data_IF_593168319222
#
_entry.id   IF_593168319222
#
_cell.length_a   1.000
_cell.length_b   1.000
_cell.length_c   1.000
_cell.angle_alpha   90.00
_cell.angle_beta   90.00
_cell.angle_gamma   90.00
#
_symmetry.space_group_name_H-M   'P 1'
#
loop_
_entity.id
_entity.type
_entity.pdbx_description
1 polymer ?
#
# COMPACT_ATOMS: atom_id res chain seq x y z
N UNK A 1 -19.45 -6.10 12.11
CA UNK A 1 -18.39 -5.64 12.70
C UNK A 1 -18.14 -4.83 14.13
N UNK A 2 -17.98 -4.24 14.80
CA UNK A 2 -18.11 -3.55 16.11
C UNK A 2 -16.85 -2.48 16.04
N UNK A 3 -17.00 -1.40 16.79
CA UNK A 3 -15.94 -0.40 17.51
C UNK A 3 -14.91 -0.82 17.34
N UNK A 4 -14.32 -2.14 18.15
CA UNK A 4 -12.85 -2.44 18.44
C UNK A 4 -12.40 -2.87 17.13
N UNK A 5 -12.99 -3.77 16.37
CA UNK A 5 -12.53 -4.51 15.36
C UNK A 5 -12.36 -3.15 13.98
N UNK A 6 -13.19 -2.20 14.31
CA UNK A 6 -12.90 -0.92 13.60
C UNK A 6 -11.77 -0.13 13.30
N UNK A 7 -11.73 0.19 14.98
CA UNK A 7 -10.32 0.54 15.42
C UNK A 7 -9.18 -0.32 15.51
N UNK A 8 -8.97 -1.41 15.27
CA UNK A 8 -8.17 -2.28 14.95
C UNK A 8 -7.59 -2.33 13.41
N UNK A 9 -8.49 -2.57 12.72
CA UNK A 9 -8.42 -2.32 11.30
C UNK A 9 -7.43 -1.02 10.92
N UNK A 10 -8.35 -0.08 11.38
CA UNK A 10 -7.74 1.73 10.86
C UNK A 10 -5.99 1.29 11.65
N UNK A 11 -6.22 0.81 12.39
CA UNK A 11 -4.50 1.31 13.32
C UNK A 11 -3.24 0.44 12.39
N UNK A 12 -3.89 -0.71 12.00
CA UNK A 12 -3.09 -1.97 10.91
C UNK A 12 -3.32 -0.94 10.17
N UNK A 13 -4.08 -0.34 9.09
CA UNK A 13 -4.18 0.06 7.57
C UNK A 13 -2.80 1.02 7.76
N UNK A 14 -3.44 2.68 8.87
CA UNK A 14 -2.65 3.67 9.21
C UNK A 14 -0.99 3.01 9.11
N UNK A 15 -0.64 2.09 9.97
CA UNK A 15 0.85 2.04 10.34
C UNK A 15 1.35 0.95 9.00
N UNK A 16 0.53 -0.03 8.29
CA UNK A 16 1.45 -0.59 7.09
C UNK A 16 1.30 -0.05 6.07
N UNK A 17 0.20 1.21 5.36
CA UNK A 17 0.28 1.17 4.11
C UNK A 17 1.51 1.42 3.48
N UNK A 18 1.47 2.86 4.30
CA UNK A 18 3.18 3.50 3.48
C UNK A 18 4.85 2.21 4.04
N UNK A 19 4.53 1.48 4.67
CA UNK A 19 5.52 0.66 5.18
C UNK A 19 5.76 -0.33 3.72
N UNK A 20 6.82 -1.32 3.34
CA UNK A 20 7.29 -1.63 2.41
C UNK A 20 6.69 -3.54 3.08
N UNK A 21 5.64 -3.82 3.58
CA UNK A 21 5.08 -5.05 4.31
C UNK A 21 3.59 -5.27 4.25
N UNK A 22 2.78 -4.77 2.92
CA UNK A 22 1.65 -5.15 2.62
C UNK A 22 0.65 -5.00 3.91
N UNK A 23 0.42 -3.79 3.66
CA UNK A 23 -1.46 -3.44 4.55
C UNK A 23 -2.53 -4.97 3.87
N UNK A 24 -2.60 -5.21 2.77
CA UNK A 24 -3.50 -6.13 2.36
C UNK A 24 -3.31 -7.07 3.25
N UNK A 25 -1.97 -7.99 3.53
CA UNK A 25 -1.10 -8.84 4.12
C UNK A 25 -2.01 -8.89 5.40
N UNK A 26 -1.86 -7.55 6.14
CA UNK A 26 -2.19 -7.75 7.52
C UNK A 26 -3.79 -7.60 7.54
N UNK A 27 -4.18 -6.56 6.57
CA UNK A 27 -5.51 -6.66 6.86
C UNK A 27 -6.48 -8.25 7.02
N UNK A 28 -6.20 -8.79 5.85
CA UNK A 28 -6.22 -10.36 5.75
C UNK A 28 -5.95 -10.95 7.37
N UNK A 29 -4.71 -10.95 7.68
CA UNK A 29 -4.80 -11.48 9.07
C UNK A 29 -5.63 -11.15 10.11
N UNK A 30 -5.58 -9.53 10.58
CA UNK A 30 -6.20 -9.04 11.05
C UNK A 30 -8.08 -9.89 11.29
N UNK A 31 -8.27 -9.62 9.94
CA UNK A 31 -9.95 -9.88 10.10
C UNK A 31 -10.13 -11.24 10.33
N UNK A 32 -9.40 -12.28 9.78
CA UNK A 32 -9.23 -13.06 10.15
C UNK A 32 -9.20 -13.87 11.18
N UNK A 33 -8.08 -13.32 12.19
CA UNK A 33 -8.12 -13.62 13.68
C UNK A 33 -9.69 -13.31 14.05
N UNK A 34 -10.21 -12.03 13.56
CA UNK A 34 -11.65 -11.52 14.33
C UNK A 34 -12.77 -11.99 13.61
N UNK A 35 -12.59 -13.32 12.74
CA UNK A 35 -13.47 -13.90 12.61
C UNK A 35 -14.77 -12.89 11.77
N UNK A 36 -14.72 -11.91 11.04
CA UNK A 36 -15.04 -11.06 9.98
C UNK A 36 -14.48 -10.76 8.63
N UNK A 37 -13.76 -11.90 8.49
CA UNK A 37 -13.34 -11.27 7.26
C UNK A 37 -14.00 -11.56 5.71
N UNK A 38 -14.95 -12.89 5.95
CA UNK A 38 -15.86 -13.14 5.33
C UNK A 38 -16.92 -12.07 4.76
N UNK A 39 -16.92 -11.13 5.77
CA UNK A 39 -18.37 -10.02 6.46
C UNK A 39 -18.12 -8.90 5.16
N UNK A 40 -19.21 -8.90 4.13
CA UNK A 40 -19.26 -7.85 2.89
C UNK A 40 -19.24 -6.49 3.09
N UNK A 41 -20.02 -6.02 4.74
CA UNK A 41 -19.24 -4.64 5.12
C UNK A 41 -17.40 -4.18 5.58
N UNK A 42 -17.19 -5.66 6.09
CA UNK A 42 -15.69 -5.35 6.45
C UNK A 42 -14.61 -5.33 5.39
N UNK A 43 -14.95 -6.11 4.15
CA UNK A 43 -14.32 -5.92 2.51
C UNK A 43 -14.66 -4.54 2.45
N UNK A 44 -15.32 -3.51 2.14
CA UNK A 44 -15.50 -2.45 2.03
C UNK A 44 -15.07 -1.47 3.42
N UNK A 45 -14.87 -1.65 4.30
CA UNK A 45 -14.18 -0.78 5.40
C UNK A 45 -13.09 -1.06 4.68
N UNK A 46 -12.10 -2.29 4.70
CA UNK A 46 -10.78 -2.08 4.74
C UNK A 46 -10.20 -1.44 3.42
N UNK A 47 -11.37 -1.19 2.58
CA UNK A 47 -10.65 -0.48 1.12
C UNK A 47 -11.05 1.31 1.25
N UNK A 48 -12.05 1.71 2.36
CA UNK A 48 -12.33 2.80 2.29
C UNK A 48 -11.73 3.52 3.14
N UNK A 49 -11.38 2.37 4.27
CA UNK A 49 -10.01 3.09 5.71
C UNK A 49 -8.97 3.76 4.41
N UNK A 50 -8.98 3.72 3.50
CA UNK A 50 -7.08 4.19 2.57
C UNK A 50 -7.70 5.27 2.50
N UNK A 51 -8.62 6.14 1.95
CA UNK A 51 -8.99 7.47 1.94
C UNK A 51 -8.17 8.17 3.34
N UNK A 52 -8.73 7.83 4.62
CA UNK A 52 -7.81 8.55 5.53
C UNK A 52 -6.15 8.13 5.51
N UNK A 53 -5.57 7.24 4.94
CA UNK A 53 -4.29 6.74 5.20
C UNK A 53 -3.93 8.04 3.86
N UNK A 54 -4.49 8.06 2.51
CA UNK A 54 -4.35 9.17 1.80
C UNK A 54 -3.93 10.11 1.93
N UNK A 55 -5.24 10.20 2.72
CA UNK A 55 -5.33 12.00 3.02
C UNK A 55 -4.00 12.51 4.44
N UNK A 56 -3.54 11.73 5.00
CA UNK A 56 -2.29 12.10 5.54
C UNK A 56 -1.23 12.18 4.29
N UNK A 57 -0.95 11.72 3.33
CA UNK A 57 0.18 11.72 2.37
C UNK A 57 0.06 13.26 1.68
N UNK A 58 -1.30 13.37 1.80
CA UNK A 58 -1.94 15.03 1.29
C UNK A 58 -1.84 16.15 2.02
N UNK A 59 -2.05 16.13 3.30
CA UNK A 59 -1.89 16.98 4.43
C UNK A 59 -0.05 16.69 5.10
N UNK A 60 0.29 15.95 5.05
CA UNK A 60 1.80 15.85 5.15
C UNK A 60 2.92 16.68 4.58
N UNK A 61 2.42 16.77 2.95
CA UNK A 61 3.74 17.10 1.79
C UNK A 61 2.48 18.07 0.83
N UNK A 62 1.21 18.61 1.25
CA UNK A 62 0.41 19.72 0.90
C UNK A 62 0.94 20.59 -0.28
N UNK A 63 2.20 21.63 0.36
CA UNK A 63 3.04 22.16 -0.52
C UNK A 63 3.82 21.90 -1.08
N UNK A 64 3.82 20.37 -1.83
CA UNK A 64 3.94 19.72 -2.69
C UNK A 64 3.07 19.75 -3.93
N UNK A 65 1.90 19.87 -3.43
CA UNK A 65 0.91 19.17 -4.21
C UNK A 65 0.37 21.19 -4.99
N UNK A 66 1.18 22.16 -4.73
CA UNK A 66 0.67 23.50 -5.43
C UNK A 66 1.77 24.21 -6.28
N UNK A 67 3.24 22.92 -6.49
CA UNK A 67 4.49 23.37 -6.70
C UNK A 67 4.47 23.63 -8.10
N UNK A 68 4.20 22.21 -8.98
CA UNK A 68 4.21 22.11 -10.23
C UNK A 68 3.04 21.11 -10.99
N UNK A 69 2.57 21.42 -12.22
CA UNK A 69 1.86 20.78 -13.05
C UNK A 69 2.71 19.34 -13.24
N UNK A 70 3.93 19.81 -13.94
CA UNK A 70 4.63 18.83 -14.30
C UNK A 70 4.64 17.94 -13.32
N UNK A 71 4.95 17.94 -11.69
CA UNK A 71 4.62 16.52 -11.15
C UNK A 71 3.74 15.81 -11.32
N UNK A 72 2.51 16.82 -11.28
CA UNK A 72 1.11 15.34 -11.33
C UNK A 72 0.96 14.89 -13.08
N UNK A 73 1.66 15.21 -13.73
CA UNK A 73 1.91 14.95 -15.57
C UNK A 73 2.61 13.65 -14.90
N UNK A 74 3.40 13.70 -14.41
CA UNK A 74 4.53 12.25 -13.97
C UNK A 74 3.62 11.83 -13.11
N UNK A 75 2.77 12.00 -11.75
CA UNK A 75 2.44 11.06 -11.54
C UNK A 75 0.60 10.34 -12.12
N UNK A 76 0.24 10.85 -13.00
CA UNK A 76 -0.48 10.62 -14.19
C UNK A 76 0.27 9.62 -15.04
N UNK A 77 1.73 9.94 -15.35
CA UNK A 77 2.16 8.83 -16.39
C UNK A 77 2.64 7.77 -15.63
N UNK A 78 2.62 7.73 -14.25
CA UNK A 78 3.11 6.12 -13.32
C UNK A 78 1.48 6.10 -12.84
N UNK A 79 0.68 6.01 -12.82
CA UNK A 79 -0.76 6.06 -12.87
C UNK A 79 -1.34 4.93 -13.76
N UNK A 80 -1.08 5.26 -14.75
CA UNK A 80 -1.81 4.88 -16.38
C UNK A 80 -1.46 3.43 -16.43
N UNK A 81 -0.30 2.47 -15.91
CA UNK A 81 -0.07 1.48 -16.32
C UNK A 81 -1.08 0.24 -15.17
N UNK A 82 -1.10 1.06 -13.76
CA UNK A 82 -2.03 0.48 -13.18
C UNK A 82 -3.33 0.84 -13.47
N UNK A 83 -4.33 1.48 -14.10
CA UNK A 83 -5.42 1.37 -14.73
C UNK A 83 -5.56 0.71 -15.76
N UNK A 84 -4.49 0.76 -16.71
CA UNK A 84 -4.80 -0.44 -17.91
C UNK A 84 -4.79 -1.55 -17.70
N UNK A 85 -4.02 -2.03 -17.25
CA UNK A 85 -3.75 -3.34 -16.25
C UNK A 85 -4.92 -3.91 -15.36
N UNK A 86 -5.40 -2.93 -14.45
CA UNK A 86 -6.45 -3.09 -13.00
C UNK A 86 -7.76 -3.39 -13.97
N UNK A 87 -7.85 -2.87 -14.64
CA UNK A 87 -9.21 -2.63 -15.96
C UNK A 87 -9.18 -3.96 -16.29
N UNK A 88 -8.03 -4.74 -17.21
CA UNK A 88 -7.66 -5.60 -17.97
C UNK A 88 -7.97 -7.02 -17.50
N UNK A 89 -7.86 -6.68 -16.04
CA UNK A 89 -6.86 -8.11 -15.19
C UNK A 89 -8.29 -8.38 -14.06
N UNK A 90 -8.89 -7.51 -13.99
CA UNK A 90 -9.21 -7.58 -12.62
C UNK A 90 -10.40 -8.25 -12.01
N UNK A 91 -10.93 -9.66 -13.10
CA UNK A 91 -11.10 -10.68 -12.76
C UNK A 91 -10.18 -11.56 -12.00
N UNK A 92 -8.97 -12.07 -12.51
CA UNK A 92 -7.43 -12.54 -12.60
C UNK A 92 -7.22 -11.90 -11.12
N UNK A 93 -7.06 -10.73 -11.06
CA UNK A 93 -6.64 -9.98 -9.65
C UNK A 93 -7.48 -10.49 -8.32
N UNK A 94 -8.58 -10.13 -8.66
CA UNK A 94 -10.17 -10.76 -7.66
C UNK A 94 -9.55 -12.79 -7.31
N UNK A 95 -9.10 -12.95 -8.03
CA UNK A 95 -9.17 -14.35 -7.70
C UNK A 95 -8.32 -14.88 -7.12
N UNK A 96 -6.88 -14.05 -7.31
CA UNK A 96 -5.91 -13.99 -5.98
C UNK A 96 -6.02 -13.27 -4.91
N UNK A 97 -6.47 -12.34 -4.75
CA UNK A 97 -7.07 -11.88 -3.28
C UNK A 97 -7.27 -12.92 -2.22
N UNK A 98 -8.32 -13.68 -2.76
CA UNK A 98 -9.20 -15.46 -2.35
C UNK A 98 -8.08 -15.95 -1.63
N UNK A 99 -7.11 -15.45 -2.12
CA UNK A 99 -6.00 -16.92 -1.85
C UNK A 99 -4.93 -16.50 -0.86
N UNK A 100 -4.97 -16.64 0.38
CA UNK A 100 -3.61 -16.62 1.93
C UNK A 100 -2.28 -16.96 1.02
N UNK A 101 -2.62 -18.24 0.32
CA UNK A 101 -1.02 -18.61 -0.18
C UNK A 101 -0.20 -18.13 -0.84
N UNK A 102 -1.24 -17.12 -2.04
CA UNK A 102 -0.71 -16.20 -2.52
C UNK A 102 -0.08 -15.12 -2.00
N UNK A 103 -0.90 -14.49 -0.92
CA UNK A 103 -0.09 -13.60 0.59
C UNK A 103 0.90 -13.75 0.37
N UNK A 104 0.66 -15.69 1.23
CA UNK A 104 2.22 -15.43 2.16
C UNK A 104 3.37 -16.09 1.28
N UNK A 105 3.30 -16.28 -0.02
CA UNK A 105 4.15 -16.81 -0.80
C UNK A 105 5.36 -14.92 -1.30
N UNK A 106 3.91 -13.93 -1.93
CA UNK A 106 4.38 -13.00 -2.01
C UNK A 106 5.30 -12.23 -1.17
N UNK A 107 4.66 -12.08 0.16
CA UNK A 107 5.21 -11.73 1.30
C UNK A 107 7.00 -11.98 1.40
N UNK A 108 6.89 -13.39 1.39
CA UNK A 108 7.90 -13.91 1.76
C UNK A 108 9.19 -13.65 0.33
N UNK A 109 8.78 -13.99 -0.66
CA UNK A 109 9.30 -13.61 -2.04
C UNK A 109 9.81 -11.92 -2.42
N UNK A 110 8.82 -11.01 -1.75
CA UNK A 110 9.27 -9.45 -1.82
C UNK A 110 10.10 -9.37 -0.62
N UNK A 111 9.81 -10.33 0.51
CA UNK A 111 10.86 -10.28 1.79
C UNK A 111 12.50 -10.38 1.43
N UNK A 112 12.86 -11.79 0.48
CA UNK A 112 13.98 -11.64 -0.55
C UNK A 112 14.55 -10.36 -0.92
N UNK A 113 13.78 -10.24 -1.59
CA UNK A 113 13.84 -8.85 -2.58
C UNK A 113 14.76 -7.64 -1.76
N UNK A 114 13.70 -7.22 -0.55
CA UNK A 114 14.22 -6.54 0.45
C UNK A 114 15.51 -6.27 1.06
N UNK A 115 15.68 -7.71 1.31
CA UNK A 115 17.17 -7.65 2.01
C UNK A 115 18.32 -7.58 1.34
N UNK A 116 17.70 -7.92 -0.22
CA UNK A 116 19.04 -7.27 -1.29
C UNK A 116 19.12 -5.85 -2.38
N UNK A 117 17.76 -5.65 -1.53
CA UNK A 117 17.56 -3.87 -2.09
C UNK A 117 18.99 -2.86 -1.59
N UNK A 118 19.28 -3.20 -0.47
CA UNK A 118 20.04 -2.24 0.11
C UNK A 118 21.79 -2.49 -0.19
N UNK A 119 21.99 -3.88 -1.08
CA UNK A 119 23.44 -4.14 -1.64
C UNK A 119 23.07 -3.97 -3.12
N UNK A 120 21.84 -4.04 -3.59
CA UNK A 120 22.40 -3.35 -5.00
C UNK A 120 21.92 -1.68 -5.11
N UNK A 121 21.30 -1.29 -4.37
CA UNK A 121 21.22 0.41 -4.92
C UNK A 121 22.21 1.20 -3.93
N UNK A 122 23.21 0.60 -3.22
CA UNK A 122 24.30 1.37 -2.66
C UNK A 122 24.85 3.00 -3.24
N UNK A 123 24.89 2.88 -4.57
CA UNK A 123 25.49 4.18 -5.37
C UNK A 123 24.09 5.03 -4.96
N UNK A 124 23.17 4.88 -4.76
CA UNK A 124 21.41 5.88 -4.32
C UNK A 124 21.90 6.58 -3.35
N UNK A 125 22.45 6.50 -2.40
CA UNK A 125 22.74 6.80 -1.31
C UNK A 125 23.37 8.12 -1.14
N UNK A 126 24.63 8.27 -1.81
CA UNK A 126 25.13 9.40 -1.22
C UNK A 126 24.72 10.33 -2.50
N UNK A 127 23.47 10.98 -2.60
CA UNK A 127 23.09 12.07 -3.18
C UNK A 127 23.29 13.12 -2.79
N UNK A 128 23.57 14.10 -2.38
CA UNK A 128 23.70 15.65 -2.10
C UNK A 128 22.00 15.97 -2.64
N UNK A 129 21.65 16.00 -3.84
CA UNK A 129 20.64 16.60 -4.03
C UNK A 129 19.26 16.10 -3.31
N UNK A 130 18.27 17.21 -3.19
CA UNK A 130 16.94 17.03 -2.01
C UNK A 130 16.35 16.34 -2.89
N UNK A 131 15.08 15.05 -2.38
CA UNK A 131 14.46 14.45 -2.77
C UNK A 131 13.48 15.16 -3.88
N UNK A 132 13.16 16.63 -3.34
CA UNK A 132 12.42 17.52 -4.67
C UNK A 132 12.95 17.68 -5.49
N UNK A 133 14.06 17.70 -5.69
CA UNK A 133 14.90 18.22 -6.78
C UNK A 133 15.01 17.09 -7.81
N UNK A 134 14.85 15.75 -7.21
CA UNK A 134 15.17 14.63 -7.80
C UNK A 134 14.41 14.07 -8.65
N UNK A 135 13.28 14.61 -8.13
CA UNK A 135 11.74 14.10 -8.41
C UNK A 135 11.25 15.23 -9.83
N UNK A 136 11.82 16.62 -9.06
CA UNK A 136 11.43 17.77 -10.44
C UNK A 136 12.60 16.83 -11.58
N UNK A 137 13.29 16.67 -11.79
CA UNK A 137 14.50 16.55 -12.72
C UNK A 137 14.00 14.88 -13.20
N UNK A 138 13.19 14.13 -12.24
CA UNK A 138 12.90 12.87 -13.17
C UNK A 138 12.12 12.96 -14.71
N UNK A 139 12.58 11.99 -15.51
CA UNK A 139 11.73 12.01 -16.66
C UNK A 139 10.11 11.10 -16.55
N UNK A 140 9.42 11.40 -17.64
CA UNK A 140 8.10 10.66 -17.77
C UNK A 140 8.46 9.12 -18.10
N UNK A 141 9.25 9.10 -18.63
CA UNK A 141 9.67 7.38 -18.93
C UNK A 141 10.17 6.78 -17.53
N UNK A 142 11.29 7.62 -16.62
CA UNK A 142 10.91 6.82 -15.31
C UNK A 142 10.14 6.60 -14.09
N UNK A 143 9.30 7.58 -14.92
CA UNK A 143 7.76 8.14 -13.79
C UNK A 143 7.32 6.59 -14.51
N UNK A 144 6.95 6.27 -15.86
CA UNK A 144 6.29 5.40 -16.25
C UNK A 144 6.87 4.10 -15.63
N UNK A 145 7.86 3.56 -15.95
CA UNK A 145 8.93 2.86 -15.47
C UNK A 145 8.82 2.12 -13.91
N UNK A 146 8.38 3.36 -12.90
CA UNK A 146 7.99 3.30 -11.60
C UNK A 146 6.16 2.59 -11.35
N UNK A 147 5.52 3.23 -12.36
CA UNK A 147 4.07 2.70 -12.88
C UNK A 147 4.10 0.90 -13.16
N UNK A 148 5.01 0.68 -13.90
CA UNK A 148 4.94 -0.80 -14.17
C UNK A 148 5.59 -1.72 -12.89
N UNK A 149 6.07 -1.10 -11.91
CA UNK A 149 6.76 -1.72 -10.99
C UNK A 149 5.21 -1.90 -10.34
N UNK A 150 4.59 -0.49 -9.70
CA UNK A 150 3.29 -0.05 -9.16
C UNK A 150 2.23 -1.62 -9.45
N UNK A 151 2.58 -2.21 -11.03
CA UNK A 151 1.65 -3.35 -11.83
C UNK A 151 1.38 -5.00 -10.51
N UNK A 152 3.50 -4.47 -9.75
CA UNK A 152 3.20 -5.85 -9.39
C UNK A 152 2.44 -5.72 -7.96
N UNK A 153 2.20 -4.90 -7.49
CA UNK A 153 1.33 -4.71 -6.35
C UNK A 153 -0.16 -4.79 -6.44
N UNK A 154 -0.81 -5.76 -7.81
CA UNK A 154 -1.90 -6.16 -8.05
C UNK A 154 -1.85 -7.63 -7.45
N UNK A 155 -0.67 -8.24 -7.53
CA UNK A 155 -0.65 -9.67 -6.83
C UNK A 155 -0.73 -9.38 -5.39
N UNK A 156 -1.47 -9.70 -4.56
CA UNK A 156 -1.46 -9.47 -2.93
C UNK A 156 -0.51 -10.08 -2.25
N UNK A 157 -0.20 -9.52 -1.32
CA UNK A 157 0.63 -9.41 -0.37
C UNK A 157 2.09 -8.78 -1.24
N UNK A 158 2.19 -8.44 -2.32
CA UNK A 158 3.33 -7.80 -2.87
C UNK A 158 3.64 -6.37 -2.02
N UNK A 159 3.28 -5.34 -1.39
CA UNK A 159 3.04 -4.47 -0.86
C UNK A 159 3.15 -3.01 -2.51
N UNK A 160 2.46 -1.88 -2.57
CA UNK A 160 2.32 -1.48 -3.62
C UNK A 160 3.30 -0.77 -2.74
N UNK A 161 3.71 -0.07 -1.96
CA UNK A 161 4.60 1.15 -1.44
C UNK A 161 6.40 0.23 -1.50
N UNK A 162 6.20 -1.15 -1.51
CA UNK A 162 7.08 -1.78 -1.69
C UNK A 162 7.80 -1.98 -3.34
N UNK A 163 7.11 -2.47 -3.94
CA UNK A 163 6.79 -2.73 -5.41
C UNK A 163 7.44 -1.32 -6.12
N UNK A 164 6.91 0.10 -5.76
CA UNK A 164 6.81 1.51 -5.97
C UNK A 164 8.57 1.89 -5.52
N UNK A 165 8.73 1.60 -4.71
CA UNK A 165 10.24 2.37 -3.75
C UNK A 165 11.07 1.50 -4.69
N UNK A 166 11.22 0.42 -4.95
CA UNK A 166 12.18 -0.43 -5.38
C UNK A 166 12.42 -0.20 -6.96
N UNK A 167 10.81 0.27 -7.45
CA UNK A 167 10.61 0.82 -8.87
C UNK A 167 11.75 2.05 -8.88
N UNK A 168 11.74 2.89 -7.82
CA UNK A 168 12.27 3.85 -7.98
C UNK A 168 13.69 3.81 -7.97
N UNK A 169 13.80 3.12 -6.92
CA UNK A 169 15.66 2.69 -6.53
C UNK A 169 16.22 2.55 -8.04
N UNK A 170 15.76 1.42 -8.88
CA UNK A 170 16.40 0.81 -10.38
C UNK A 170 16.35 2.29 -10.90
N UNK A 171 15.25 3.01 -10.88
CA UNK A 171 15.87 4.56 -11.48
C UNK A 171 16.93 5.21 -10.92
N UNK A 172 17.86 4.74 -10.12
CA UNK A 172 18.24 5.65 -9.10
C UNK A 172 18.30 6.50 -8.45
N UNK A 173 16.78 6.77 -8.17
CA UNK A 173 16.75 7.58 -7.19
C UNK A 173 16.47 6.98 -5.43
N UNK A 174 17.18 8.56 -5.10
CA UNK A 174 17.56 8.13 -2.97
C UNK A 174 16.86 7.56 -2.32
N UNK A 175 16.88 6.39 -1.31
CA UNK A 175 15.83 6.05 -0.90
C UNK A 175 14.59 6.57 -0.32
N UNK A 176 14.98 7.95 -0.25
CA UNK A 176 14.05 9.30 0.27
C UNK A 176 13.11 9.58 -0.51
N UNK A 177 13.71 9.57 -1.71
CA UNK A 177 12.70 10.62 -3.11
C UNK A 177 12.13 9.41 -3.13
N UNK A 178 12.67 7.66 -4.04
CA UNK A 178 11.39 6.40 -4.07
C UNK A 178 10.58 6.68 -3.22
N UNK A 179 10.87 6.96 -2.08
CA UNK A 179 9.81 6.24 -0.63
C UNK A 179 8.60 8.02 -0.90
N UNK A 180 9.37 8.99 -1.04
CA UNK A 180 8.25 10.40 -1.42
C UNK A 180 7.16 9.70 -2.39
N UNK A 181 7.94 9.95 -3.49
CA UNK A 181 7.17 9.36 -5.01
C UNK A 181 6.36 8.21 -5.09
N UNK A 182 6.59 7.53 -4.03
CA UNK A 182 5.95 6.21 -3.82
C UNK A 182 4.61 6.49 -3.10
N UNK A 183 4.87 7.72 -2.22
CA UNK A 183 3.58 7.92 -1.37
C UNK A 183 2.29 8.54 -2.10
N UNK A 184 3.79 10.00 -2.89
CA UNK A 184 2.59 10.74 -3.87
C UNK A 184 1.46 9.64 -5.05
N UNK A 185 2.12 8.77 -5.83
CA UNK A 185 1.80 7.88 -6.42
C UNK A 185 0.48 7.01 -5.99
N UNK A 186 0.37 7.05 -4.53
CA UNK A 186 -0.55 6.21 -3.47
C UNK A 186 -1.68 7.32 -3.64
N UNK A 187 -1.84 8.29 -4.12
CA UNK A 187 -3.02 9.13 -4.18
C UNK A 187 -3.84 9.01 -5.37
N UNK A 188 -3.50 9.09 -6.15
CA UNK A 188 -4.03 8.64 -7.57
C UNK A 188 -4.76 7.43 -7.69
N UNK A 189 -3.99 6.40 -7.31
CA UNK A 189 -4.23 5.00 -7.43
C UNK A 189 -5.29 4.20 -6.77
N UNK A 190 -4.65 4.55 -5.25
CA UNK A 190 -5.96 4.41 -4.37
C UNK A 190 -7.13 5.10 -4.23
N UNK A 191 -7.13 6.55 -4.58
CA UNK A 191 -8.48 6.61 -4.88
C UNK A 191 -9.66 6.63 -6.00
N UNK A 192 -8.48 6.01 -7.18
CA UNK A 192 -9.12 5.31 -8.14
C UNK A 192 -9.66 3.90 -7.81
N UNK A 193 -8.82 2.99 -7.12
CA UNK A 193 -9.30 1.75 -6.90
C UNK A 193 -10.15 1.82 -5.65
N UNK A 194 -10.65 2.79 -4.67
CA UNK A 194 -11.79 3.01 -3.46
C UNK A 194 -13.07 3.53 -4.06
N UNK A 195 -12.92 4.39 -5.33
CA UNK A 195 -13.91 4.92 -6.34
C UNK A 195 -14.83 3.88 -6.67
N UNK A 196 -13.95 2.61 -7.52
CA UNK A 196 -14.64 1.94 -8.25
C UNK A 196 -15.06 0.83 -7.36
N UNK A 197 -14.56 0.29 -6.35
CA UNK A 197 -14.82 -0.27 -5.64
C UNK A 197 -15.98 0.06 -4.63
N UNK A 198 -15.71 1.00 -4.27
CA UNK A 198 -17.61 1.79 -3.60
C UNK A 198 -18.40 1.91 -4.56
N UNK A 199 -18.24 1.90 -5.85
CA UNK A 199 -19.12 2.05 -6.91
C UNK A 199 -20.07 0.60 -7.26
N UNK A 200 -18.93 -0.48 -7.78
CA UNK A 200 -19.34 -1.55 -7.47
C UNK A 200 -20.10 -2.06 -6.57
N UNK A 201 -20.28 -1.69 -5.34
CA UNK A 201 -21.05 -2.35 -4.08
C UNK A 201 -22.14 -1.39 -4.46
N UNK A 202 -22.06 -0.13 -4.70
CA UNK A 202 -23.62 0.99 -4.39
C UNK A 202 -24.43 0.24 -6.11
N UNK A 203 -23.98 -0.17 -7.04
CA UNK A 203 -24.35 -0.68 -8.56
C UNK A 203 -24.76 -2.46 -7.40
N UNK A 204 -24.81 -3.23 -7.04
CA UNK A 204 -24.99 -4.03 -6.42
C UNK A 204 -26.04 -4.09 -5.51
N UNK A 205 -26.66 -2.89 -5.21
CA UNK A 205 -27.55 -2.48 -4.54
C UNK A 205 -27.00 -2.88 -2.65
N UNK A 206 -26.24 -2.46 -2.47
CA UNK A 206 -25.67 -2.46 -1.08
C UNK A 206 -25.83 -1.09 -0.24
N UNK A 207 -26.06 -1.24 0.86
CA UNK A 207 -26.92 0.32 1.16
C UNK A 207 -26.56 0.06 3.34
N UNK A 208 -25.75 1.34 3.20
CA UNK A 208 -25.31 1.11 4.53
C UNK A 208 -25.79 1.62 5.30
N UNK A 209 -25.56 1.07 6.57
CA UNK A 209 -26.56 1.91 8.07
C UNK A 209 -25.78 2.74 8.54
N UNK A 210 -26.61 3.07 9.86
CA UNK A 210 -26.20 4.36 9.86
C UNK A 210 -24.73 3.95 11.14
N UNK A 211 -24.80 2.39 11.60
CA UNK A 211 -23.49 2.55 12.93
C UNK A 211 -22.13 2.21 11.78
N UNK A 212 -22.47 1.85 10.22
CA UNK A 212 -21.75 1.79 9.65
C UNK A 212 -20.95 2.84 8.90
N UNK A 213 -21.63 3.89 8.48
CA UNK A 213 -20.87 4.99 8.25
C UNK A 213 -20.66 5.46 9.50
N UNK A 214 -20.82 5.45 10.84
CA UNK A 214 -20.21 5.56 12.20
C UNK A 214 -18.68 5.25 11.57
N UNK A 215 -18.54 3.54 11.47
CA UNK A 215 -17.44 2.87 11.39
C UNK A 215 -16.38 3.31 10.81
N UNK A 216 -16.69 3.69 9.27
CA UNK A 216 -16.21 4.62 8.01
C UNK A 216 -15.70 5.59 8.90
N UNK A 217 -15.99 6.72 9.42
CA UNK A 217 -15.92 8.21 9.49
C UNK A 217 -14.82 8.13 10.60
N UNK A 218 -14.89 6.76 11.72
CA UNK A 218 -13.93 6.81 13.26
C UNK A 218 -12.72 5.72 12.12
N UNK A 219 -12.51 4.65 11.18
CA UNK A 219 -12.30 4.33 10.94
C UNK A 219 -10.79 5.23 10.14
N UNK A 220 -11.43 6.17 8.81
CA UNK A 220 -11.09 7.50 8.23
C UNK A 220 -9.79 7.82 8.90
N UNK A 221 -10.90 8.78 10.37
CA UNK A 221 -9.93 9.57 10.73
C UNK A 221 -8.35 8.83 11.71
N UNK A 222 -8.67 7.22 12.26
CA UNK A 222 -8.06 6.76 12.85
C UNK A 222 -6.90 5.90 12.00
N UNK A 223 -6.85 6.17 10.63
CA UNK A 223 -6.27 5.78 9.64
C UNK A 223 -5.37 6.85 9.10
N UNK A 224 -5.72 8.22 8.91
CA UNK A 224 -5.22 9.13 8.78
C UNK A 224 -4.44 9.71 9.92
N UNK A 225 -4.35 9.44 11.46
CA UNK A 225 -4.05 9.77 12.43
C UNK A 225 -2.72 9.40 12.71
N UNK A 226 -3.00 7.57 12.57
CA UNK A 226 -2.21 6.59 12.20
C UNK A 226 -0.83 6.77 10.81
N UNK A 227 -1.59 6.97 9.71
CA UNK A 227 -0.74 7.35 8.98
C UNK A 227 0.40 8.36 8.85
N UNK A 228 -0.18 9.28 9.39
CA UNK A 228 0.69 10.74 9.60
C UNK A 228 1.83 10.60 10.41
N UNK A 229 1.80 9.45 11.75
CA UNK A 229 2.86 9.28 12.64
C UNK A 229 3.71 8.04 11.54
N UNK A 230 3.24 7.19 10.68
CA UNK A 230 3.92 5.99 10.75
C UNK A 230 4.47 6.86 9.05
N UNK A 231 4.30 7.33 8.06
CA UNK A 231 4.73 7.96 7.45
C UNK A 231 6.13 8.67 7.99
N UNK A 232 5.99 9.48 9.30
CA UNK A 232 7.51 10.44 9.25
C UNK A 232 8.31 9.78 10.01
N UNK A 233 7.87 8.36 10.86
CA UNK A 233 8.60 7.52 11.47
C UNK A 233 9.37 6.65 10.17
N UNK A 234 8.21 6.31 9.24
CA UNK A 234 8.91 5.70 8.37
C UNK A 234 10.08 6.24 7.38
N UNK A 235 9.61 7.29 7.13
CA UNK A 235 11.30 7.99 6.10
C UNK A 235 12.39 8.12 6.98
N UNK A 236 12.12 8.18 8.01
CA UNK A 236 13.39 8.67 9.34
C UNK A 236 14.17 7.52 9.46
N UNK A 237 13.21 6.39 9.81
CA UNK A 237 14.33 4.78 10.02
C UNK A 237 14.76 4.42 8.46
N UNK A 238 13.65 4.51 7.62
CA UNK A 238 14.41 4.47 5.79
C UNK A 238 16.20 4.51 5.73
N UNK A 239 16.05 6.40 5.83
CA UNK A 239 16.96 6.89 5.47
C UNK A 239 17.97 6.19 6.31
N UNK A 240 17.92 5.98 7.48
CA UNK A 240 19.26 5.23 8.41
C UNK A 240 19.64 4.14 8.58
N UNK A 241 18.52 3.55 8.21
CA UNK A 241 18.28 1.94 8.59
C UNK A 241 18.39 0.82 7.11
N UNK A 242 17.60 1.37 6.34
CA UNK A 242 17.31 0.61 5.66
C UNK A 242 16.49 -0.31 4.62
N UNK A 243 15.97 -0.90 4.11
CA UNK A 243 15.12 -2.22 3.88
C UNK A 243 15.12 -3.51 4.42
N UNK A 244 15.94 -3.77 5.10
CA UNK A 244 16.15 -4.93 5.72
C UNK A 244 15.56 -5.75 6.71
N UNK A 245 15.29 -4.80 7.83
CA UNK A 245 14.31 -5.23 8.95
C UNK A 245 13.32 -5.55 8.58
N UNK A 246 12.38 -4.72 7.45
CA UNK A 246 11.49 -4.99 6.78
C UNK A 246 11.21 -6.47 5.83
N UNK A 247 12.49 -6.90 4.80
CA UNK A 247 12.40 -7.87 4.86
C UNK A 247 12.64 -9.26 5.65
N UNK A 248 13.16 -9.31 6.39
CA UNK A 248 12.99 -10.04 7.48
C UNK A 248 11.55 -10.13 8.45
N UNK A 249 10.95 -8.89 8.27
CA UNK A 249 9.41 -9.00 8.78
C UNK A 249 8.72 -9.74 8.29
N UNK A 250 8.73 -9.58 6.96
CA UNK A 250 7.69 -10.06 5.54
C UNK A 250 7.94 -11.67 5.45
N UNK A 251 8.90 -11.94 5.66
CA UNK A 251 9.68 -13.33 5.49
C UNK A 251 8.81 -14.09 7.32
N UNK A 252 9.36 -13.43 7.73
CA UNK A 252 8.57 -14.14 8.93
C UNK A 252 7.13 -13.93 9.14
N UNK A 253 6.27 -12.98 8.56
CA UNK A 253 4.57 -12.90 8.55
C UNK A 253 4.45 -13.93 7.40
N UNK A 254 4.73 -14.04 6.14
CA UNK A 254 4.35 -15.27 5.21
C UNK A 254 5.04 -16.39 5.63
N UNK A 255 5.89 -16.79 6.47
CA UNK A 255 6.01 -18.40 6.70
C UNK A 255 5.34 -18.29 8.29
N UNK A 256 4.60 -17.52 8.91
CA UNK A 256 3.68 -17.56 10.01
C UNK A 256 2.33 -17.59 9.26
N UNK A 257 2.06 -16.83 8.17
CA UNK A 257 0.87 -16.99 7.49
C UNK A 257 0.47 -18.76 7.33
N UNK A 258 1.63 -19.49 6.39
CA UNK A 258 1.33 -21.02 5.79
C UNK A 258 1.40 -21.46 7.42
N UNK A 259 1.99 -21.58 8.45
CA UNK A 259 1.80 -22.52 9.67
C UNK A 259 0.76 -21.93 10.20
N UNK A 260 -0.16 -21.03 10.53
CA UNK A 260 -1.43 -21.17 10.52
C UNK A 260 -2.36 -21.63 9.64
N UNK A 261 -2.10 -21.54 8.33
CA UNK A 261 -3.05 -22.01 7.73
C UNK A 261 -3.55 -23.56 7.39
N UNK A 262 -2.21 -24.44 7.91
CA UNK A 262 -1.75 -25.18 7.51
C UNK A 262 -1.93 -25.80 9.24
N UNK A 263 -1.61 -25.87 9.91
CA UNK A 263 -1.37 -26.40 11.22
C UNK A 263 -2.07 -26.03 12.40
N UNK A 264 -3.29 -24.95 12.34
CA UNK A 264 -3.81 -24.14 12.86
C UNK A 264 -5.04 -24.23 12.85
N UNK A 265 -5.16 -23.25 11.81
CA UNK A 265 -6.93 -22.95 10.96
C UNK A 265 -6.65 -22.50 9.95
N UNK A 266 -7.27 -23.25 9.13
CA UNK A 266 -7.22 -22.64 7.66
C UNK A 266 -7.49 -21.27 7.30
N UNK A 267 -6.71 -20.25 7.31
CA UNK A 267 -7.56 -18.89 6.70
C UNK A 267 -8.31 -18.59 5.69
N UNK A 268 -9.82 -18.59 5.66
CA UNK A 268 -10.16 -17.70 4.75
C UNK A 268 -10.11 -16.28 4.30
N UNK A 269 -9.75 -15.70 3.22
CA UNK A 269 -9.81 -14.58 2.77
C UNK A 269 -11.12 -14.35 1.95
N UNK A 270 -11.65 -14.16 2.01
CA UNK A 270 -13.15 -12.75 1.59
C UNK A 270 -13.54 -13.82 0.69
#
# INVERSE_FOLDING_TARGET
MDYIYAIILAVVEGLTEYLPVSSTGHMIIASSFMGIASDDFTKLFTIVIQLGAILSVVILYWKRFFQSWDFYFKLLVAFIPAVVLGLLFSDLIDSFLENVLVVATTLILGGFILLKVDSWFQDSENKEESSTVEMEKMSYLTALKIGFFQCLAMIPGTSRSGATIVGGLTQKLSRKAAAEFSFFLAVPTMLGATAKKSLDYYLDGFTLSSDQINYLILGNVLAFIVGMVAIKSFIDFLTKNGFKIFGYYRIVLGVSLFLIHYFIKPLSIV
#
